data_IF_423305228161
#
_entry.id   IF_423305228161
#
_cell.length_a   1.000
_cell.length_b   1.000
_cell.length_c   1.000
_cell.angle_alpha   90.00
_cell.angle_beta   90.00
_cell.angle_gamma   90.00
#
_symmetry.space_group_name_H-M   'P 1'
#
loop_
_entity.id
_entity.type
_entity.pdbx_description
1 polymer ?
#
# COMPACT_ATOMS: atom_id res chain seq x y z
N UNK A 1 11.71 4.29 -0.37
CA UNK A 1 10.33 5.45 -0.19
C UNK A 1 10.50 6.79 -0.39
N UNK A 2 9.53 7.25 -1.02
CA UNK A 2 9.80 8.78 -1.34
C UNK A 2 10.97 9.06 -2.16
N UNK A 3 11.31 8.56 -2.85
CA UNK A 3 12.95 8.63 -3.61
C UNK A 3 12.29 9.20 -5.31
N UNK A 4 12.67 10.19 -6.07
CA UNK A 4 12.96 11.59 -5.72
C UNK A 4 12.08 11.82 -4.12
N UNK A 5 12.50 12.89 -3.59
CA UNK A 5 11.62 13.44 -2.43
C UNK A 5 10.35 14.91 -3.50
N UNK A 6 9.43 14.70 -2.83
CA UNK A 6 7.94 15.16 -4.09
C UNK A 6 8.61 16.34 -3.90
N UNK A 7 9.55 17.39 -3.24
CA UNK A 7 9.24 18.73 -3.86
C UNK A 7 10.70 19.02 -4.98
N UNK A 8 11.49 17.48 -5.01
CA UNK A 8 12.41 17.71 -6.37
C UNK A 8 12.32 16.66 -7.46
N UNK A 9 11.14 16.31 -7.51
CA UNK A 9 10.10 15.24 -8.60
C UNK A 9 10.62 16.04 -9.87
N UNK A 10 10.35 16.97 -10.18
CA UNK A 10 10.39 17.80 -11.15
C UNK A 10 12.49 18.56 -11.71
N UNK A 11 12.15 18.53 -10.45
CA UNK A 11 13.91 18.85 -10.77
C UNK A 11 15.14 17.66 -11.39
N UNK A 12 14.74 16.87 -10.46
CA UNK A 12 15.66 15.33 -10.67
C UNK A 12 15.19 14.93 -12.03
N UNK A 13 13.97 14.50 -11.94
CA UNK A 13 13.67 13.67 -13.07
C UNK A 13 12.87 14.29 -13.80
N UNK A 14 12.83 15.63 -14.79
CA UNK A 14 11.71 16.35 -15.39
C UNK A 14 11.25 16.01 -16.85
N UNK A 15 11.88 14.98 -17.72
CA UNK A 15 10.99 14.22 -18.17
C UNK A 15 10.52 13.22 -17.76
N UNK A 16 10.22 12.54 -16.49
CA UNK A 16 8.94 11.76 -16.54
C UNK A 16 8.05 12.97 -15.21
N UNK A 17 8.50 13.72 -14.61
CA UNK A 17 7.64 14.83 -14.49
C UNK A 17 6.58 15.03 -14.89
N UNK A 18 6.58 15.26 -16.63
CA UNK A 18 5.86 15.49 -17.94
C UNK A 18 4.70 14.62 -18.11
N UNK A 19 6.21 12.99 -18.07
CA UNK A 19 4.85 12.35 -18.26
C UNK A 19 3.95 11.73 -17.84
N UNK A 20 4.30 11.42 -16.15
CA UNK A 20 3.64 11.24 -15.54
C UNK A 20 2.04 12.36 -15.30
N UNK A 21 2.55 13.37 -15.26
CA UNK A 21 0.92 14.67 -15.01
C UNK A 21 0.82 14.19 -16.47
N UNK A 22 1.16 13.71 -17.61
CA UNK A 22 0.29 13.52 -19.16
C UNK A 22 -0.09 12.60 -18.55
N UNK A 23 -0.08 11.21 -18.30
CA UNK A 23 -0.78 9.96 -17.28
C UNK A 23 -2.20 10.15 -16.45
N UNK A 24 -1.83 11.26 -15.83
CA UNK A 24 -2.65 11.47 -14.51
C UNK A 24 -4.34 11.11 -15.80
N UNK A 25 -4.97 10.74 -14.71
CA UNK A 25 -6.75 9.70 -15.55
C UNK A 25 -7.82 11.25 -14.47
N UNK A 26 -8.44 11.86 -14.99
CA UNK A 26 -9.64 12.34 -14.47
C UNK A 26 -8.46 13.85 -13.70
N UNK A 27 -8.62 14.48 -15.27
CA UNK A 27 -7.27 15.44 -15.13
C UNK A 27 -8.36 17.20 -14.86
N UNK A 28 -8.95 16.77 -15.01
CA UNK A 28 -10.22 17.95 -13.98
C UNK A 28 -9.94 17.66 -12.42
N UNK A 29 -9.46 16.98 -12.02
CA UNK A 29 -9.52 16.28 -10.11
C UNK A 29 -7.93 16.47 -10.44
N UNK A 30 -7.21 15.57 -10.67
CA UNK A 30 -5.86 15.66 -10.66
C UNK A 30 -4.68 16.59 -11.35
N UNK A 31 -5.22 16.98 -12.40
CA UNK A 31 -4.20 18.12 -13.32
C UNK A 31 -3.47 19.05 -11.91
N UNK A 32 -2.25 19.52 -11.78
CA UNK A 32 -1.83 20.38 -11.10
C UNK A 32 -1.87 21.80 -11.35
N UNK A 33 -1.91 21.79 -12.80
CA UNK A 33 -2.11 23.31 -13.43
C UNK A 33 -3.91 23.65 -13.99
N UNK A 34 -4.57 22.81 -14.87
CA UNK A 34 -5.33 22.48 -15.32
C UNK A 34 -6.24 21.98 -14.74
N UNK A 35 -6.25 21.32 -13.91
CA UNK A 35 -7.52 20.63 -12.87
C UNK A 35 -8.34 21.46 -12.49
N UNK A 36 -9.28 21.78 -12.92
CA UNK A 36 -10.62 22.95 -13.11
C UNK A 36 -11.72 22.41 -11.83
N UNK A 37 -11.11 21.53 -10.87
CA UNK A 37 -11.98 20.90 -9.97
C UNK A 37 -10.70 20.43 -8.87
N UNK A 38 -9.73 20.52 -9.25
CA UNK A 38 -8.30 20.82 -8.64
C UNK A 38 -8.34 22.41 -7.25
N UNK A 39 -9.17 21.79 -6.35
CA UNK A 39 -8.56 23.37 -5.66
C UNK A 39 -7.54 23.64 -5.46
N UNK A 40 -6.28 22.66 -5.06
CA UNK A 40 -5.08 22.50 -4.72
C UNK A 40 -4.00 23.54 -5.67
N UNK A 41 -4.70 23.44 -6.92
CA UNK A 41 -4.64 24.80 -7.87
C UNK A 41 -4.61 25.69 -8.17
N UNK A 42 -6.22 25.74 -7.46
CA UNK A 42 -6.93 27.23 -6.95
C UNK A 42 -6.34 28.26 -5.90
N UNK A 43 -5.74 27.54 -5.38
CA UNK A 43 -5.32 28.02 -3.74
C UNK A 43 -4.28 29.74 -4.13
N UNK A 44 -4.57 30.64 -3.37
CA UNK A 44 -3.69 31.74 -3.89
C UNK A 44 -2.27 31.67 -3.59
N UNK A 45 -1.41 31.84 -4.15
CA UNK A 45 -0.02 31.90 -3.60
C UNK A 45 0.54 32.15 -1.96
N UNK A 46 -0.17 33.15 -1.67
CA UNK A 46 0.07 32.93 -0.13
C UNK A 46 -0.59 32.12 1.08
N UNK A 47 -1.25 31.14 0.77
CA UNK A 47 -1.71 30.06 1.30
C UNK A 47 -0.86 28.71 1.63
N UNK A 48 -1.43 28.41 2.51
CA UNK A 48 -0.97 27.05 3.16
C UNK A 48 -1.03 25.76 1.79
N UNK A 49 0.22 25.91 1.46
CA UNK A 49 -0.99 24.84 0.12
C UNK A 49 0.19 23.22 0.45
N UNK A 50 -0.83 22.30 1.06
CA UNK A 50 0.12 21.04 1.47
C UNK A 50 0.72 21.03 1.05
N UNK A 51 1.84 19.76 1.20
CA UNK A 51 2.61 19.20 0.46
C UNK A 51 1.90 18.38 -0.61
N UNK A 52 1.78 18.84 -1.39
CA UNK A 52 1.57 17.95 -2.91
C UNK A 52 2.14 18.04 -3.70
N UNK A 53 2.48 16.85 -4.33
CA UNK A 53 3.11 16.63 -5.50
C UNK A 53 3.22 15.05 -6.24
N UNK A 54 3.88 14.78 -6.80
CA UNK A 54 4.10 13.08 -7.24
C UNK A 54 5.07 12.25 -6.17
N UNK A 55 4.78 11.49 -5.44
CA UNK A 55 5.53 10.60 -4.38
C UNK A 55 5.56 9.26 -5.28
N UNK A 56 6.91 8.68 -5.30
CA UNK A 56 7.48 7.79 -5.98
C UNK A 56 7.62 6.58 -4.68
N UNK A 57 7.09 5.47 -5.52
CA UNK A 57 7.35 4.31 -3.96
C UNK A 57 8.18 3.26 -4.94
N UNK A 58 9.34 3.14 -4.75
CA UNK A 58 9.84 1.12 -5.32
C UNK A 58 9.34 0.34 -3.95
N UNK A 59 9.17 -0.84 -4.36
CA UNK A 59 8.69 -1.86 -3.23
C UNK A 59 9.38 -3.15 -3.51
N UNK A 60 9.64 -4.14 -3.25
CA UNK A 60 10.01 -5.77 -3.51
C UNK A 60 8.62 -6.31 -2.75
N UNK A 61 7.93 -6.90 -3.38
CA UNK A 61 7.11 -7.72 -3.12
C UNK A 61 7.01 -9.29 -3.52
N UNK A 62 6.41 -10.10 -2.57
CA UNK A 62 6.11 -11.47 -2.92
C UNK A 62 4.99 -11.91 -2.97
N UNK A 63 4.00 -12.50 -3.89
CA UNK A 63 2.87 -12.79 -4.48
C UNK A 63 2.28 -13.83 -3.03
N UNK A 64 3.27 -14.64 -2.06
CA UNK A 64 2.73 -15.40 -1.46
C UNK A 64 3.18 -14.54 0.15
N UNK A 65 2.08 -13.54 0.30
CA UNK A 65 2.03 -12.93 1.97
C UNK A 65 1.96 -13.97 3.40
N UNK A 66 3.14 -13.71 3.70
CA UNK A 66 3.51 -14.06 5.32
C UNK A 66 2.39 -14.17 6.51
N UNK A 67 1.53 -13.06 6.03
CA UNK A 67 0.01 -13.16 6.59
C UNK A 67 0.41 -12.94 8.18
N UNK A 68 1.49 -11.34 8.76
CA UNK A 68 1.36 -11.27 9.74
C UNK A 68 2.25 -9.58 9.19
N UNK A 69 1.44 -8.63 8.51
CA UNK A 69 1.68 -7.48 8.24
C UNK A 69 2.72 -7.26 7.24
N UNK A 70 3.29 -7.97 6.31
CA UNK A 70 4.32 -8.39 5.58
C UNK A 70 4.04 -7.12 4.39
N UNK A 71 3.05 -6.91 4.62
CA UNK A 71 2.40 -5.67 3.42
C UNK A 71 3.73 -4.50 3.19
N UNK A 72 4.22 -4.03 2.42
CA UNK A 72 4.73 -3.06 1.58
C UNK A 72 4.48 -2.22 1.93
N UNK A 73 3.46 -1.66 2.07
CA UNK A 73 2.53 -0.42 2.50
C UNK A 73 1.40 -1.13 3.62
N UNK A 74 1.58 0.05 4.90
CA UNK A 74 1.03 0.00 6.33
C UNK A 74 -0.53 0.44 5.81
N UNK A 75 -1.87 -0.10 7.07
CA UNK A 75 -2.58 0.69 6.44
C UNK A 75 -2.58 2.10 7.43
N UNK A 76 -2.90 3.02 6.29
CA UNK A 76 -2.73 4.66 7.01
C UNK A 76 -4.04 5.74 6.41
N UNK A 77 -4.46 6.43 6.70
CA UNK A 77 -5.07 7.74 6.11
C UNK A 77 -4.16 8.75 5.27
N UNK A 78 -4.70 8.94 4.29
CA UNK A 78 -4.21 10.03 3.68
C UNK A 78 -4.72 11.53 4.50
N UNK A 79 -3.92 12.81 4.10
CA UNK A 79 -4.40 13.90 4.59
C UNK A 79 -5.44 14.74 3.17
N UNK A 80 -5.18 14.26 2.31
CA UNK A 80 -5.68 14.54 0.76
C UNK A 80 -5.90 13.30 -0.29
N UNK A 81 -7.17 13.67 -0.74
CA UNK A 81 -7.49 13.10 -2.08
C UNK A 81 -5.92 12.77 -2.85
N UNK A 82 -5.64 11.26 -3.34
CA UNK A 82 -4.75 10.60 -4.19
C UNK A 82 -4.89 9.58 -4.93
N UNK A 83 -3.97 10.11 -5.98
CA UNK A 83 -4.31 9.22 -7.18
C UNK A 83 -2.90 7.99 -7.44
N UNK A 84 -2.84 6.78 -7.67
CA UNK A 84 -1.67 5.80 -7.18
C UNK A 84 -1.74 5.45 -9.09
N UNK A 85 -0.54 5.63 -9.61
CA UNK A 85 -0.48 4.87 -11.08
C UNK A 85 0.74 4.10 -10.66
N UNK A 86 0.37 2.51 -10.90
CA UNK A 86 1.01 1.34 -11.14
C UNK A 86 2.30 1.60 -12.95
N UNK A 87 3.36 1.99 -12.59
CA UNK A 87 4.08 1.82 -13.73
C UNK A 87 4.91 1.36 -14.04
N UNK A 88 5.36 0.14 -13.45
CA UNK A 88 6.68 -0.58 -13.50
C UNK A 88 6.02 -1.90 -12.74
N UNK A 89 6.24 -2.88 -13.33
CA UNK A 89 6.59 -4.17 -12.76
C UNK A 89 7.56 -5.25 -13.38
N UNK A 90 8.67 -5.62 -12.08
CA UNK A 90 9.30 -6.95 -12.76
C UNK A 90 9.32 -8.13 -11.62
N UNK A 91 8.65 -9.33 -12.40
CA UNK A 91 8.68 -10.29 -12.06
C UNK A 91 10.35 -10.79 -11.62
N UNK A 92 10.44 -11.67 -10.83
CA UNK A 92 11.94 -12.61 -11.29
C UNK A 92 11.64 -13.91 -10.04
N UNK A 93 12.15 -14.70 -10.02
CA UNK A 93 12.53 -15.93 -9.67
C UNK A 93 12.70 -16.24 -8.26
N UNK A 94 12.53 -16.69 -7.49
CA UNK A 94 12.85 -17.74 -6.08
C UNK A 94 13.55 -18.44 -6.12
N UNK A 95 14.73 -18.59 -5.77
CA UNK A 95 15.25 -20.33 -5.57
C UNK A 95 14.60 -20.97 -4.72
N UNK A 96 14.73 -22.29 -4.73
CA UNK A 96 14.08 -23.05 -4.06
C UNK A 96 14.22 -22.93 -2.72
N UNK A 97 15.34 -22.77 -2.02
CA UNK A 97 15.84 -22.12 -0.39
C UNK A 97 15.14 -21.14 -0.41
N UNK A 98 14.49 -19.85 -0.49
CA UNK A 98 13.78 -18.86 -0.28
C UNK A 98 11.86 -19.54 0.20
N UNK A 99 12.02 -20.28 -1.27
CA UNK A 99 10.63 -20.47 -0.81
C UNK A 99 10.41 -21.17 0.31
N UNK A 100 11.27 -22.14 0.57
CA UNK A 100 11.27 -23.01 1.60
C UNK A 100 11.35 -22.59 3.26
N UNK A 101 12.41 -21.21 3.05
CA UNK A 101 12.02 -20.82 4.21
C UNK A 101 10.87 -19.19 4.38
N UNK A 102 10.42 -18.91 3.52
CA UNK A 102 8.80 -18.63 3.35
C UNK A 102 7.50 -19.67 4.15
N UNK A 103 7.87 -20.87 3.63
CA UNK A 103 6.87 -21.54 4.25
C UNK A 103 7.48 -22.16 5.26
N UNK A 104 8.50 -21.88 5.94
CA UNK A 104 8.49 -22.39 7.88
C UNK A 104 8.10 -20.93 8.78
N UNK A 105 8.33 -19.77 7.76
CA UNK A 105 7.75 -18.25 8.27
C UNK A 105 6.36 -18.24 8.65
N UNK A 106 5.83 -19.03 7.39
CA UNK A 106 4.10 -18.81 7.89
C UNK A 106 3.43 -19.72 9.22
N UNK A 107 4.38 -21.11 8.83
CA UNK A 107 4.29 -22.44 9.83
C UNK A 107 4.50 -22.10 11.10
N UNK A 108 5.52 -21.06 11.39
CA UNK A 108 5.69 -20.62 12.75
C UNK A 108 5.00 -19.62 13.25
N UNK A 109 4.72 -18.02 12.32
CA UNK A 109 3.57 -17.31 12.46
C UNK A 109 1.93 -17.75 12.96
N UNK A 110 1.66 -19.00 12.26
CA UNK A 110 0.15 -19.63 12.52
C UNK A 110 0.32 -20.27 13.91
N UNK A 111 1.11 -20.45 14.15
CA UNK A 111 1.46 -21.28 15.55
C UNK A 111 1.32 -20.01 16.48
N UNK A 112 2.03 -19.06 16.22
CA UNK A 112 1.75 -17.90 17.00
C UNK A 112 0.70 -17.19 17.72
N UNK A 113 -0.12 -16.99 15.98
CA UNK A 113 -1.24 -16.18 16.20
C UNK A 113 -2.46 -17.34 16.85
N UNK A 114 -2.45 -18.64 16.76
CA UNK A 114 -3.16 -19.85 18.00
C UNK A 114 -2.80 -19.58 19.10
N UNK A 115 -1.81 -18.95 19.64
CA UNK A 115 -1.10 -18.56 21.14
C UNK A 115 -1.98 -17.10 21.34
N UNK A 116 -1.93 -16.38 20.68
CA UNK A 116 -1.91 -15.46 21.23
C UNK A 116 -3.55 -14.70 21.30
N UNK A 117 -4.52 -15.50 19.76
CA UNK A 117 -5.59 -15.80 19.85
C UNK A 117 -6.29 -16.41 21.57
N UNK A 118 -5.69 -17.28 21.90
CA UNK A 118 -6.23 -18.15 22.77
C UNK A 118 -5.73 -17.56 24.13
N UNK A 119 -5.14 -15.96 24.58
CA UNK A 119 -4.72 -15.79 25.68
C UNK A 119 -4.78 -16.07 26.63
N UNK A 120 -3.99 -16.08 27.41
CA UNK A 120 -4.29 -16.31 29.49
C UNK A 120 -5.06 -15.23 29.83
N UNK A 121 -6.39 -16.23 30.38
CA UNK A 121 -6.93 -14.97 31.34
C UNK A 121 -6.61 -15.57 32.54
N UNK A 122 -5.66 -14.93 32.99
CA UNK A 122 -6.36 -15.08 34.78
C UNK A 122 -7.39 -15.04 35.14
N UNK A 123 -7.91 -15.71 35.50
CA UNK A 123 -9.51 -15.59 36.38
C UNK A 123 -9.62 -15.09 37.48
N UNK A 124 -10.02 -13.18 36.97
CA UNK A 124 -10.54 -12.35 38.05
C UNK A 124 -11.24 -11.91 37.73
N UNK A 125 -12.73 -12.62 37.75
CA UNK A 125 -14.19 -11.60 38.11
C UNK A 125 -15.00 -11.04 36.61
N UNK A 126 -15.73 -11.66 36.11
CA UNK A 126 -16.85 -10.97 35.49
C UNK A 126 -17.06 -9.69 35.54
N UNK A 127 -17.43 -8.71 35.25
CA UNK A 127 -18.17 -7.66 34.77
C UNK A 127 -18.10 -7.07 33.27
N UNK A 128 -18.97 -7.62 32.71
CA UNK A 128 -19.67 -6.36 31.44
C UNK A 128 -19.09 -6.38 30.39
N UNK A 129 -19.69 -6.54 28.95
CA UNK A 129 -20.51 -5.61 28.36
C UNK A 129 -20.59 -6.57 27.28
N UNK A 130 -22.35 -6.73 26.72
CA UNK A 130 -22.61 -7.47 25.58
C UNK A 130 -22.53 -5.99 24.71
N UNK A 131 -21.91 -6.23 23.69
CA UNK A 131 -21.79 -5.59 22.00
C UNK A 131 -21.45 -6.53 21.31
N UNK A 132 -22.39 -8.06 20.87
CA UNK A 132 -22.09 -8.53 19.67
C UNK A 132 -21.31 -7.61 18.66
N UNK A 133 -19.98 -7.83 18.10
CA UNK A 133 -19.81 -7.68 16.76
C UNK A 133 -19.69 -9.57 16.13
N UNK A 134 -20.39 -9.80 15.55
CA UNK A 134 -20.25 -11.05 14.51
C UNK A 134 -19.35 -10.72 13.79
N UNK A 135 -18.07 -11.11 13.81
CA UNK A 135 -17.30 -10.97 12.43
C UNK A 135 -17.66 -12.11 11.27
N UNK A 136 -18.10 -11.69 10.31
CA UNK A 136 -18.64 -12.89 9.50
C UNK A 136 -17.53 -13.59 9.10
N UNK A 137 -17.39 -14.81 9.19
CA UNK A 137 -16.78 -15.51 8.30
C UNK A 137 -16.87 -15.03 7.18
N UNK A 138 -16.00 -14.31 6.45
CA UNK A 138 -15.75 -14.47 4.77
C UNK A 138 -15.40 -15.92 4.65
N UNK A 139 -16.38 -16.83 4.35
CA UNK A 139 -16.03 -17.72 3.11
C UNK A 139 -14.88 -17.49 2.16
N UNK A 140 -14.01 -17.68 2.56
CA UNK A 140 -12.56 -17.30 1.25
C UNK A 140 -13.23 -18.83 0.70
N UNK A 141 -14.45 -18.78 -0.55
CA UNK A 141 -13.98 -19.89 -1.35
C UNK A 141 -12.56 -19.82 -2.28
N UNK A 142 -12.35 -20.92 -2.12
CA UNK A 142 -10.41 -21.62 -2.33
C UNK A 142 -10.86 -21.49 -3.91
N UNK A 143 -11.52 -20.82 -4.76
CA UNK A 143 -11.00 -19.99 -6.10
C UNK A 143 -9.62 -19.61 -6.44
N UNK A 144 -8.54 -20.58 -5.83
CA UNK A 144 -6.99 -20.13 -6.02
C UNK A 144 -6.46 -19.62 -7.47
N UNK A 145 -6.91 -18.41 -7.84
CA UNK A 145 -5.81 -18.82 -9.33
C UNK A 145 -4.54 -18.93 -8.58
N UNK A 146 -4.11 -19.62 -9.03
CA UNK A 146 -2.61 -19.61 -8.93
C UNK A 146 -1.66 -19.08 -10.03
N UNK A 147 -1.95 -17.67 -9.89
CA UNK A 147 -0.85 -17.06 -10.20
C UNK A 147 0.56 -17.07 -10.65
N UNK A 148 1.36 -17.49 -11.73
CA UNK A 148 2.86 -17.86 -11.51
C UNK A 148 3.70 -16.80 -11.55
N UNK A 149 4.09 -16.28 -10.21
CA UNK A 149 4.57 -14.88 -10.13
C UNK A 149 5.43 -15.00 -8.53
N UNK A 150 6.81 -15.20 -9.10
CA UNK A 150 7.70 -15.38 -7.91
C UNK A 150 7.79 -13.60 -7.95
N UNK A 151 8.07 -12.98 -6.72
CA UNK A 151 8.09 -11.74 -6.21
C UNK A 151 8.09 -10.11 -7.70
N UNK A 152 7.18 -9.46 -6.89
CA UNK A 152 6.93 -8.89 -8.46
C UNK A 152 7.95 -7.24 -7.58
N UNK A 153 9.14 -7.02 -8.49
CA UNK A 153 9.52 -4.97 -8.51
C UNK A 153 8.36 -4.60 -8.57
N UNK A 154 7.47 -2.95 -8.04
CA UNK A 154 6.73 -2.12 -8.43
C UNK A 154 7.07 -0.92 -8.26
N UNK A 155 7.26 0.01 -9.44
CA UNK A 155 7.11 1.46 -9.37
C UNK A 155 5.73 2.02 -8.87
N UNK A 156 5.43 2.52 -8.23
CA UNK A 156 4.45 3.53 -8.23
C UNK A 156 4.53 4.78 -8.31
N UNK A 157 3.30 5.73 -8.86
CA UNK A 157 4.23 7.51 -8.28
C UNK A 157 2.38 7.72 -8.10
N UNK A 158 2.20 8.26 -6.91
CA UNK A 158 0.98 8.85 -6.34
C UNK A 158 1.19 10.49 -6.47
N UNK A 159 0.01 11.13 -6.99
CA UNK A 159 -0.40 12.24 -6.83
C UNK A 159 -1.44 12.59 -5.71
N UNK A 160 -0.71 13.48 -4.56
CA UNK A 160 -1.86 13.79 -3.79
C UNK A 160 -2.37 15.22 -3.90
#
# INVERSE_FOLDING_TARGET
>A
KDWPPSTEFDEHLPRHGVEFIKALPFKEYTHPRSGILNLASKLPEKSLKPDLGPKTYIAYGVAQELGRGDSVTKLHCDMSDAVNILTHTAEMKLKAKHLHKIRELKQKHMAQDKKEIRGDRPTENASACASGFVCGQLHTDAGACELPGNYQTTLSISNR
#
